data_IF_582299983309
#
_entry.id   IF_582299983309
#
_cell.length_a   1.000
_cell.length_b   1.000
_cell.length_c   1.000
_cell.angle_alpha   90.00
_cell.angle_beta   90.00
_cell.angle_gamma   90.00
#
_symmetry.space_group_name_H-M   'P 1'
#
loop_
_entity.id
_entity.type
_entity.pdbx_description
1 polymer ?
2 water ?
#
# COMPACT_ATOMS: atom_id res chain seq x y z
N UNK A 1 18.43 7.32 -0.17
CA UNK A 1 17.77 6.01 -0.04
C UNK A 1 16.25 6.04 -0.26
N UNK A 2 15.63 7.19 -0.22
CA UNK A 2 14.17 7.26 -0.46
C UNK A 2 13.89 7.47 -1.96
N UNK A 3 14.73 8.29 -2.55
CA UNK A 3 14.64 8.66 -3.98
C UNK A 3 14.68 7.42 -4.87
N UNK A 4 15.60 6.53 -4.55
CA UNK A 4 15.79 5.29 -5.33
C UNK A 4 14.50 4.47 -5.33
N UNK A 5 13.86 4.33 -4.17
CA UNK A 5 12.62 3.57 -4.11
C UNK A 5 11.51 4.29 -4.85
N UNK A 6 11.48 5.62 -4.74
CA UNK A 6 10.46 6.42 -5.42
C UNK A 6 10.58 6.24 -6.92
N UNK A 7 11.82 6.20 -7.41
CA UNK A 7 12.09 6.02 -8.83
C UNK A 7 11.60 4.65 -9.30
N UNK A 8 11.96 3.61 -8.55
CA UNK A 8 11.56 2.25 -8.88
C UNK A 8 10.04 2.10 -8.81
N UNK A 9 9.43 2.75 -7.82
CA UNK A 9 7.99 2.67 -7.68
C UNK A 9 7.28 3.24 -8.89
N UNK A 10 7.75 4.39 -9.38
CA UNK A 10 7.09 4.99 -10.53
C UNK A 10 7.30 4.16 -11.79
N UNK A 11 8.47 3.55 -11.94
CA UNK A 11 8.74 2.71 -13.10
C UNK A 11 7.83 1.49 -13.06
N UNK A 12 7.61 0.98 -11.85
CA UNK A 12 6.80 -0.21 -11.65
C UNK A 12 5.29 -0.02 -11.69
N UNK A 13 4.78 0.98 -10.97
CA UNK A 13 3.34 1.21 -10.94
C UNK A 13 2.81 2.26 -11.91
N UNK A 14 3.71 3.01 -12.54
CA UNK A 14 3.28 4.01 -13.50
C UNK A 14 2.85 5.38 -12.98
N UNK A 15 3.03 5.63 -11.69
CA UNK A 15 2.68 6.93 -11.13
C UNK A 15 3.59 7.22 -9.96
N UNK A 16 3.71 8.50 -9.61
CA UNK A 16 4.56 8.90 -8.49
C UNK A 16 3.90 8.48 -7.19
N UNK A 17 4.69 7.96 -6.26
CA UNK A 17 4.19 7.54 -4.97
C UNK A 17 3.61 8.76 -4.26
N UNK A 18 4.16 9.93 -4.57
CA UNK A 18 3.72 11.17 -3.95
C UNK A 18 2.30 11.57 -4.36
N UNK A 19 1.78 10.96 -5.42
CA UNK A 19 0.42 11.25 -5.88
C UNK A 19 -0.59 10.63 -4.92
N UNK A 20 -0.15 9.63 -4.16
CA UNK A 20 -1.04 8.91 -3.25
C UNK A 20 -0.92 9.22 -1.75
N UNK A 21 0.15 9.85 -1.32
CA UNK A 21 0.33 10.12 0.12
C UNK A 21 0.43 11.64 0.40
N UNK A 22 -0.05 12.03 1.59
CA UNK A 22 -0.04 13.46 2.02
C UNK A 22 1.35 13.86 2.51
N UNK A 30 -0.15 9.21 15.23
CA UNK A 30 -0.74 7.94 15.03
C UNK A 30 -2.03 8.08 14.16
N UNK A 31 -2.34 7.01 13.39
CA UNK A 31 -3.56 6.95 12.51
C UNK A 31 -3.81 5.50 12.03
N UNK A 32 -5.00 5.26 11.48
CA UNK A 32 -5.41 3.91 11.04
C UNK A 32 -5.10 3.64 9.58
N UNK A 33 -5.17 4.67 8.75
CA UNK A 33 -4.94 4.53 7.32
C UNK A 33 -3.50 4.80 6.88
N UNK A 34 -2.91 3.83 6.19
CA UNK A 34 -1.54 3.96 5.70
C UNK A 34 -1.35 3.38 4.31
N UNK A 35 -0.50 4.02 3.52
CA UNK A 35 -0.16 3.53 2.19
C UNK A 35 1.23 2.94 2.40
N UNK A 36 1.41 1.68 2.01
CA UNK A 36 2.68 1.01 2.21
C UNK A 36 3.23 0.34 0.96
N UNK A 37 4.47 0.67 0.62
CA UNK A 37 5.15 0.09 -0.53
C UNK A 37 6.36 -0.65 0.04
N UNK A 38 6.41 -1.96 -0.17
CA UNK A 38 7.51 -2.77 0.34
C UNK A 38 8.29 -3.28 -0.87
N UNK A 39 9.60 -3.02 -0.90
CA UNK A 39 10.44 -3.40 -2.04
C UNK A 39 11.33 -4.63 -1.91
N UNK A 40 11.44 -5.39 -3.00
CA UNK A 40 12.29 -6.56 -3.03
C UNK A 40 11.85 -7.75 -2.20
N UNK A 41 10.55 -7.98 -2.15
CA UNK A 41 9.99 -9.09 -1.38
C UNK A 41 10.07 -10.42 -2.11
N UNK A 42 10.20 -11.50 -1.35
CA UNK A 42 10.24 -12.86 -1.90
C UNK A 42 8.86 -13.12 -2.51
N UNK A 43 8.81 -13.73 -3.71
CA UNK A 43 7.53 -14.02 -4.37
C UNK A 43 6.54 -14.82 -3.53
N UNK A 44 7.02 -15.87 -2.87
CA UNK A 44 6.16 -16.71 -2.05
C UNK A 44 5.62 -15.96 -0.84
N UNK A 45 6.47 -15.12 -0.24
CA UNK A 45 6.05 -14.34 0.92
C UNK A 45 5.02 -13.30 0.48
N UNK A 46 5.28 -12.64 -0.64
CA UNK A 46 4.37 -11.62 -1.16
C UNK A 46 3.00 -12.21 -1.47
N UNK A 47 2.98 -13.41 -2.06
CA UNK A 47 1.73 -14.07 -2.41
C UNK A 47 0.88 -14.32 -1.17
N UNK A 48 1.54 -14.50 -0.03
CA UNK A 48 0.81 -14.76 1.20
C UNK A 48 0.54 -13.54 2.06
N UNK A 49 0.93 -12.36 1.58
CA UNK A 49 0.74 -11.13 2.34
C UNK A 49 -0.72 -10.88 2.72
N UNK A 50 -1.63 -11.08 1.77
CA UNK A 50 -3.05 -10.87 2.03
C UNK A 50 -3.49 -11.60 3.29
N UNK A 51 -3.19 -12.89 3.37
CA UNK A 51 -3.51 -13.66 4.57
C UNK A 51 -2.76 -13.23 5.83
N UNK A 52 -1.49 -12.85 5.67
CA UNK A 52 -0.68 -12.43 6.80
C UNK A 52 -1.15 -11.14 7.47
N UNK A 53 -1.56 -10.16 6.67
CA UNK A 53 -1.99 -8.87 7.20
C UNK A 53 -3.45 -8.80 7.65
N UNK A 54 -4.27 -9.72 7.15
CA UNK A 54 -5.69 -9.73 7.46
C UNK A 54 -6.08 -9.60 8.94
N UNK A 55 -5.39 -10.30 9.85
CA UNK A 55 -5.73 -10.20 11.27
C UNK A 55 -5.54 -8.82 11.90
N UNK A 56 -4.82 -7.94 11.20
CA UNK A 56 -4.55 -6.61 11.73
C UNK A 56 -5.36 -5.47 11.13
N UNK A 57 -6.15 -5.75 10.10
CA UNK A 57 -6.88 -4.68 9.43
C UNK A 57 -8.40 -4.77 9.33
N UNK A 58 -8.99 -3.66 8.88
CA UNK A 58 -10.43 -3.55 8.68
C UNK A 58 -10.62 -3.47 7.17
N UNK A 59 -9.59 -2.99 6.48
CA UNK A 59 -9.62 -2.86 5.03
C UNK A 59 -8.21 -3.02 4.50
N UNK A 60 -8.09 -3.62 3.33
CA UNK A 60 -6.80 -3.81 2.68
C UNK A 60 -7.02 -3.86 1.16
N UNK A 61 -6.15 -3.15 0.47
CA UNK A 61 -6.11 -3.05 -1.00
C UNK A 61 -4.68 -3.40 -1.39
N UNK A 62 -4.50 -4.58 -1.98
CA UNK A 62 -3.13 -5.05 -2.23
C UNK A 62 -2.77 -5.40 -3.68
N UNK A 63 -1.62 -4.90 -4.12
CA UNK A 63 -1.10 -5.18 -5.46
C UNK A 63 0.33 -5.69 -5.33
N UNK A 64 0.74 -6.53 -6.28
CA UNK A 64 2.09 -7.09 -6.30
C UNK A 64 2.62 -7.09 -7.73
N UNK A 65 3.74 -6.41 -7.95
CA UNK A 65 4.35 -6.34 -9.27
C UNK A 65 5.86 -6.52 -9.14
N UNK A 66 6.47 -7.14 -10.14
CA UNK A 66 7.92 -7.34 -10.10
C UNK A 66 8.68 -6.05 -10.43
N UNK A 67 9.80 -5.86 -9.75
CA UNK A 67 10.66 -4.71 -10.00
C UNK A 67 12.14 -5.17 -9.96
N UNK A 68 13.02 -4.22 -10.20
CA UNK A 68 14.49 -4.41 -10.15
C UNK A 68 14.89 -5.50 -9.13
N UNK A 69 14.53 -5.16 -7.89
CA UNK A 69 14.90 -5.87 -6.63
C UNK A 69 14.07 -7.13 -6.28
N UNK A 70 12.94 -7.32 -6.92
CA UNK A 70 12.07 -8.49 -6.61
C UNK A 70 10.62 -8.03 -6.62
N UNK A 71 9.78 -8.58 -5.75
CA UNK A 71 8.39 -8.15 -5.74
C UNK A 71 8.19 -6.83 -4.99
N UNK A 72 7.39 -5.94 -5.58
CA UNK A 72 7.10 -4.64 -4.98
C UNK A 72 5.62 -4.65 -4.61
N UNK A 73 5.36 -4.70 -3.31
CA UNK A 73 3.99 -4.71 -2.80
C UNK A 73 3.50 -3.29 -2.55
N UNK A 74 2.31 -2.96 -3.06
CA UNK A 74 1.71 -1.65 -2.82
C UNK A 74 0.37 -1.94 -2.16
N UNK A 75 0.14 -1.37 -0.98
CA UNK A 75 -1.11 -1.61 -0.30
C UNK A 75 -1.60 -0.40 0.48
N UNK A 76 -2.91 -0.23 0.42
CA UNK A 76 -3.61 0.78 1.22
C UNK A 76 -4.23 -0.01 2.36
N UNK A 77 -3.89 0.36 3.57
CA UNK A 77 -4.38 -0.39 4.72
C UNK A 77 -5.09 0.48 5.74
N UNK A 78 -6.13 -0.07 6.34
CA UNK A 78 -6.85 0.60 7.41
C UNK A 78 -6.76 -0.40 8.55
N UNK A 79 -5.93 -0.09 9.54
CA UNK A 79 -5.74 -0.97 10.68
C UNK A 79 -6.87 -0.90 11.68
N UNK A 80 -7.04 -1.99 12.43
CA UNK A 80 -8.07 -2.06 13.46
C UNK A 80 -7.75 -1.05 14.55
N UNK A 81 -6.46 -0.89 14.83
CA UNK A 81 -5.99 0.04 15.86
C UNK A 81 -5.04 1.07 15.25
N UNK A 82 -5.09 2.30 15.75
CA UNK A 82 -4.22 3.34 15.24
C UNK A 82 -2.76 2.98 15.45
N UNK A 83 -1.92 3.31 14.47
CA UNK A 83 -0.49 3.00 14.55
C UNK A 83 0.39 4.15 14.08
N UNK A 84 1.64 4.16 14.54
CA UNK A 84 2.61 5.17 14.14
C UNK A 84 3.36 4.58 12.96
N UNK A 85 4.11 5.40 12.23
CA UNK A 85 4.86 4.89 11.08
C UNK A 85 5.82 3.79 11.49
N UNK A 86 6.47 3.98 12.63
CA UNK A 86 7.42 3.00 13.14
C UNK A 86 6.74 1.67 13.47
N UNK A 87 5.57 1.74 14.10
CA UNK A 87 4.84 0.54 14.46
C UNK A 87 4.39 -0.23 13.21
N UNK A 88 3.99 0.51 12.18
CA UNK A 88 3.56 -0.12 10.92
C UNK A 88 4.74 -0.86 10.29
N UNK A 89 5.88 -0.19 10.22
CA UNK A 89 7.09 -0.78 9.64
C UNK A 89 7.54 -2.04 10.37
N UNK A 90 7.49 -2.00 11.70
CA UNK A 90 7.89 -3.16 12.51
C UNK A 90 6.99 -4.35 12.19
N UNK A 91 5.69 -4.09 12.08
CA UNK A 91 4.76 -5.15 11.78
C UNK A 91 5.00 -5.74 10.40
N UNK A 92 5.24 -4.89 9.41
CA UNK A 92 5.47 -5.35 8.05
C UNK A 92 6.78 -6.12 7.94
N UNK A 93 7.80 -5.66 8.66
CA UNK A 93 9.09 -6.32 8.62
C UNK A 93 8.97 -7.72 9.19
N UNK A 94 8.17 -7.87 10.24
CA UNK A 94 7.96 -9.17 10.86
C UNK A 94 7.28 -10.14 9.91
N UNK A 95 6.31 -9.64 9.15
CA UNK A 95 5.56 -10.47 8.22
C UNK A 95 6.27 -10.75 6.90
N UNK A 96 7.08 -9.81 6.43
CA UNK A 96 7.74 -9.97 5.14
C UNK A 96 9.25 -10.24 5.13
N UNK A 97 9.89 -10.14 6.29
CA UNK A 97 11.33 -10.40 6.41
C UNK A 97 12.15 -9.41 5.58
N UNK A 98 11.67 -8.17 5.56
CA UNK A 98 12.30 -7.07 4.84
C UNK A 98 12.52 -5.97 5.86
N UNK A 99 13.68 -5.28 5.81
CA UNK A 99 13.97 -4.20 6.76
C UNK A 99 13.17 -2.95 6.42
N UNK A 100 13.07 -2.00 7.34
CA UNK A 100 12.26 -0.78 7.15
C UNK A 100 12.94 0.09 6.11
N UNK A 101 14.23 -0.05 5.87
CA UNK A 101 14.96 0.76 4.90
C UNK A 101 14.56 0.44 3.46
N UNK A 102 13.74 -0.60 3.30
CA UNK A 102 13.27 -1.00 1.98
C UNK A 102 11.75 -0.83 1.89
N UNK A 103 11.24 0.16 2.61
CA UNK A 103 9.82 0.46 2.63
C UNK A 103 9.56 1.96 2.57
N UNK A 104 8.46 2.27 1.94
CA UNK A 104 7.91 3.62 1.87
C UNK A 104 6.57 3.54 2.58
N UNK A 105 6.47 4.17 3.72
CA UNK A 105 5.23 4.13 4.51
C UNK A 105 4.79 5.55 4.86
N UNK A 106 3.59 5.93 4.38
CA UNK A 106 3.10 7.29 4.62
C UNK A 106 1.57 7.28 4.55
N UNK A 107 0.93 8.22 5.29
CA UNK A 107 -0.53 8.33 5.30
C UNK A 107 -1.05 8.70 3.93
N UNK A 108 -2.20 8.15 3.49
CA UNK A 108 -2.74 8.45 2.17
C UNK A 108 -3.29 9.84 2.10
N UNK A 109 -3.37 10.37 0.89
CA UNK A 109 -4.04 11.66 0.68
C UNK A 109 -5.53 11.36 0.80
N UNK A 110 -6.23 12.16 1.56
CA UNK A 110 -7.67 11.91 1.79
C UNK A 110 -8.56 12.90 1.04
N UNK A 111 -7.95 13.93 0.44
CA UNK A 111 -8.75 14.96 -0.24
C UNK A 111 -8.39 15.01 -1.73
N UNK A 112 -7.80 13.96 -2.27
CA UNK A 112 -7.44 13.93 -3.69
C UNK A 112 -8.38 13.06 -4.50
N UNK A 113 -9.06 13.68 -5.47
CA UNK A 113 -9.98 12.94 -6.33
C UNK A 113 -9.18 12.00 -7.22
N UNK A 114 -7.95 12.40 -7.53
CA UNK A 114 -7.07 11.59 -8.36
C UNK A 114 -6.64 10.33 -7.60
N UNK A 115 -6.25 10.50 -6.34
CA UNK A 115 -5.82 9.37 -5.53
C UNK A 115 -7.00 8.44 -5.26
N UNK A 116 -8.17 9.02 -5.00
CA UNK A 116 -9.36 8.21 -4.74
C UNK A 116 -9.71 7.35 -5.96
N UNK A 117 -9.61 7.97 -7.11
CA UNK A 117 -9.90 7.31 -8.39
C UNK A 117 -8.92 6.15 -8.62
N UNK A 118 -7.67 6.37 -8.24
CA UNK A 118 -6.64 5.33 -8.40
C UNK A 118 -7.02 4.08 -7.62
N UNK A 119 -7.30 4.23 -6.33
CA UNK A 119 -7.67 3.09 -5.50
C UNK A 119 -8.98 2.47 -5.99
N UNK A 120 -9.93 3.31 -6.36
CA UNK A 120 -11.22 2.82 -6.82
C UNK A 120 -11.10 1.94 -8.06
N UNK A 121 -10.45 2.46 -9.10
CA UNK A 121 -10.27 1.72 -10.35
C UNK A 121 -9.43 0.46 -10.20
N UNK A 122 -8.29 0.56 -9.53
CA UNK A 122 -7.45 -0.62 -9.34
C UNK A 122 -8.16 -1.61 -8.43
N UNK A 123 -9.06 -1.09 -7.60
CA UNK A 123 -9.81 -1.94 -6.69
C UNK A 123 -10.84 -2.78 -7.42
N UNK A 124 -11.46 -2.20 -8.44
CA UNK A 124 -12.46 -2.92 -9.24
C UNK A 124 -11.74 -3.99 -10.06
N UNK A 125 -10.53 -3.66 -10.48
CA UNK A 125 -9.71 -4.57 -11.29
C UNK A 125 -9.26 -5.78 -10.48
N UNK A 126 -9.10 -6.92 -11.14
CA UNK A 126 -8.68 -8.12 -10.44
C UNK A 126 -7.18 -8.10 -10.14
N UNK A 127 -6.50 -7.03 -10.53
CA UNK A 127 -5.07 -6.92 -10.28
C UNK A 127 -4.81 -6.68 -8.79
N UNK A 128 -5.85 -6.26 -8.08
CA UNK A 128 -5.71 -6.00 -6.65
C UNK A 128 -6.48 -7.02 -5.83
N UNK A 129 -6.02 -7.23 -4.61
CA UNK A 129 -6.68 -8.14 -3.67
C UNK A 129 -7.27 -7.21 -2.62
N UNK A 130 -8.60 -7.12 -2.59
CA UNK A 130 -9.28 -6.23 -1.66
C UNK A 130 -10.13 -6.98 -0.64
N UNK A 131 -10.10 -6.51 0.60
CA UNK A 131 -10.89 -7.12 1.66
C UNK A 131 -11.30 -6.05 2.67
N UNK A 132 -12.47 -6.22 3.28
CA UNK A 132 -12.95 -5.25 4.25
C UNK A 132 -13.83 -4.18 3.65
N UNK A 133 -14.24 -3.21 4.47
CA UNK A 133 -15.15 -2.13 4.05
C UNK A 133 -14.33 -1.00 3.44
N UNK A 134 -14.68 -0.63 2.20
CA UNK A 134 -14.00 0.46 1.50
C UNK A 134 -14.13 1.77 2.26
N UNK A 135 -13.00 2.45 2.51
CA UNK A 135 -13.01 3.73 3.23
C UNK A 135 -13.97 4.73 2.61
N UNK A 136 -14.67 5.47 3.46
CA UNK A 136 -15.63 6.47 3.01
C UNK A 136 -15.02 7.54 2.10
N UNK A 137 -13.79 7.96 2.38
CA UNK A 137 -13.16 8.99 1.57
C UNK A 137 -12.94 8.59 0.11
N UNK A 138 -12.74 7.30 -0.14
CA UNK A 138 -12.54 6.84 -1.51
C UNK A 138 -13.86 6.96 -2.28
N UNK A 139 -14.95 6.58 -1.62
CA UNK A 139 -16.27 6.63 -2.23
C UNK A 139 -16.70 8.06 -2.56
N UNK A 140 -16.53 8.97 -1.60
CA UNK A 140 -16.92 10.36 -1.79
C UNK A 140 -16.12 11.11 -2.85
N UNK A 141 -14.80 10.91 -2.86
CA UNK A 141 -13.93 11.61 -3.80
C UNK A 141 -13.89 11.03 -5.21
N UNK A 142 -14.36 9.80 -5.37
CA UNK A 142 -14.36 9.18 -6.70
C UNK A 142 -15.42 9.82 -7.58
N UNK A 143 -14.96 10.44 -8.67
CA UNK A 143 -15.84 11.11 -9.62
C UNK A 143 -16.22 10.17 -10.72
N UNK A 144 -17.49 10.21 -11.01
CA UNK A 144 -18.04 9.29 -11.97
C UNK A 144 -18.74 9.93 -13.13
N UNK A 145 -20.02 10.06 -12.88
CA UNK A 145 -20.96 10.59 -13.84
C UNK A 145 -21.80 9.54 -14.55
#
# INVERSE_FOLDING_TARGET
>A
KQGAMLAVFKDTYGLSFTDLVRNFKSDKTTCTDWVTAIFGVNPTIAEGFKTLIQPFILYAHIQCLDCKWGVLILALLRYKCGKSRLTVAKGLSTLLHVPETCMLIQPPKLRSSVAALYWYRTGISNISEVMGDTPEWIQRLTIIQ
#
